data_IF_432718999478
#
_entry.id   IF_432718999478
#
_cell.length_a   1.000
_cell.length_b   1.000
_cell.length_c   1.000
_cell.angle_alpha   90.00
_cell.angle_beta   90.00
_cell.angle_gamma   90.00
#
_symmetry.space_group_name_H-M   'P 1'
#
loop_
_entity.id
_entity.type
_entity.pdbx_description
1 polymer ?
#
# COMPACT_ATOMS: atom_id res chain seq x y z
N UNK A 1 16.92 18.72 -4.16
CA UNK A 1 17.05 19.67 -4.84
C UNK A 1 18.71 19.71 -5.52
N UNK A 2 18.58 20.86 -6.56
CA UNK A 2 19.89 20.88 -7.48
C UNK A 2 21.48 20.91 -6.41
N UNK A 3 22.15 21.52 -7.56
CA UNK A 3 23.54 21.19 -6.44
C UNK A 3 23.90 22.77 -6.35
N UNK A 4 23.27 23.68 -6.69
CA UNK A 4 23.09 25.09 -6.24
C UNK A 4 22.28 25.38 -4.73
N UNK A 5 20.82 24.62 -4.77
CA UNK A 5 20.55 24.94 -3.89
C UNK A 5 21.02 24.28 -2.44
N UNK A 6 21.38 23.04 -2.57
CA UNK A 6 22.34 22.09 -1.75
C UNK A 6 23.97 22.96 -0.75
N UNK A 7 24.40 23.67 -1.99
CA UNK A 7 25.58 24.40 -1.66
C UNK A 7 24.61 25.91 -0.53
N UNK A 8 23.46 26.33 -1.48
CA UNK A 8 22.93 27.30 -0.67
C UNK A 8 22.96 26.98 0.96
N UNK A 9 21.98 25.86 1.10
CA UNK A 9 21.84 25.26 2.51
C UNK A 9 22.72 25.13 3.47
N UNK A 10 24.25 24.59 3.11
CA UNK A 10 25.47 24.39 3.26
C UNK A 10 25.82 26.08 3.63
N UNK A 11 25.99 26.91 3.17
CA UNK A 11 26.44 27.95 3.51
C UNK A 11 25.37 28.75 4.47
N UNK A 12 24.21 28.42 4.46
CA UNK A 12 22.92 29.25 5.40
C UNK A 12 23.28 28.56 6.62
N UNK A 13 23.51 27.19 6.68
CA UNK A 13 23.93 26.67 7.74
C UNK A 13 25.06 26.66 8.70
N UNK A 14 26.34 27.26 8.05
CA UNK A 14 27.45 27.78 8.45
C UNK A 14 27.31 29.35 9.28
N UNK A 15 26.50 29.73 8.36
CA UNK A 15 26.07 31.00 8.95
C UNK A 15 25.17 31.77 9.98
N UNK A 16 24.14 30.73 10.15
CA UNK A 16 23.35 30.40 11.37
C UNK A 16 23.95 29.96 12.44
N UNK A 17 24.79 28.90 12.30
CA UNK A 17 26.05 28.46 13.32
C UNK A 17 26.82 29.26 14.06
N UNK A 18 27.54 30.11 12.95
CA UNK A 18 28.47 31.12 13.17
C UNK A 18 27.76 32.33 14.15
N UNK A 19 26.48 32.82 13.63
CA UNK A 19 25.47 33.71 14.31
C UNK A 19 25.29 33.34 15.76
N UNK A 20 24.64 31.82 15.51
CA UNK A 20 24.36 31.52 17.00
C UNK A 20 25.33 31.30 17.43
N UNK A 21 26.94 30.88 17.54
CA UNK A 21 28.52 30.74 18.05
C UNK A 21 28.49 32.48 18.82
N UNK A 22 28.58 33.36 18.08
CA UNK A 22 28.97 34.61 18.51
C UNK A 22 27.95 35.34 19.37
N UNK A 23 26.68 35.18 18.98
CA UNK A 23 25.46 36.17 19.57
C UNK A 23 25.34 35.13 20.87
N UNK A 24 24.63 33.63 20.97
CA UNK A 24 24.34 33.27 22.20
C UNK A 24 25.70 32.42 22.77
N UNK A 25 26.41 31.46 21.83
CA UNK A 25 27.15 30.71 22.65
C UNK A 25 28.84 31.27 23.45
N UNK A 26 29.43 32.41 22.90
CA UNK A 26 30.36 33.06 23.15
C UNK A 26 29.86 34.10 24.46
N UNK A 27 29.18 34.75 24.37
CA UNK A 27 28.63 35.88 25.33
C UNK A 27 28.22 35.04 26.61
N UNK A 28 27.58 33.52 26.58
CA UNK A 28 27.75 32.89 27.12
C UNK A 28 28.19 32.40 28.34
N UNK A 29 29.15 31.93 27.49
CA UNK A 29 30.94 31.20 27.97
C UNK A 29 31.21 32.58 28.57
N UNK A 30 31.61 33.61 28.34
CA UNK A 30 32.17 34.70 28.73
C UNK A 30 31.19 35.55 30.34
N UNK A 31 29.81 34.98 30.20
CA UNK A 31 29.51 35.47 31.35
C UNK A 31 29.46 34.62 32.87
N UNK A 32 29.74 35.81 33.73
CA UNK A 32 30.60 35.37 34.92
C UNK A 32 28.72 35.71 35.50
N UNK A 33 27.80 35.06 35.11
CA UNK A 33 26.22 35.15 35.74
C UNK A 33 26.07 34.14 36.86
N UNK A 34 25.71 34.55 37.72
CA UNK A 34 24.72 33.85 39.54
C UNK A 34 24.32 32.63 38.48
N UNK A 35 24.56 31.48 39.22
CA UNK A 35 23.75 30.22 38.52
C UNK A 35 22.17 30.18 38.51
N UNK A 36 21.32 31.38 39.40
CA UNK A 36 20.25 31.48 39.16
C UNK A 36 19.70 32.34 38.78
N UNK A 37 20.18 33.20 37.76
CA UNK A 37 20.03 33.85 36.49
C UNK A 37 20.34 33.17 35.40
N UNK A 38 21.39 32.18 35.18
CA UNK A 38 21.22 31.20 34.14
C UNK A 38 20.07 30.12 34.43
N UNK A 39 19.68 29.55 35.52
CA UNK A 39 18.70 28.77 35.59
C UNK A 39 17.50 29.07 35.23
N UNK A 40 17.27 30.08 35.40
CA UNK A 40 15.93 31.42 35.03
C UNK A 40 16.16 31.36 33.62
N UNK A 41 16.75 32.20 32.72
CA UNK A 41 16.58 32.47 31.62
C UNK A 41 16.65 31.04 30.53
N UNK A 42 17.40 29.87 31.29
CA UNK A 42 17.55 29.02 30.08
C UNK A 42 16.14 27.96 30.67
N UNK A 43 15.75 28.09 31.66
CA UNK A 43 14.20 27.37 32.52
C UNK A 43 13.03 28.22 31.50
N UNK A 44 13.06 29.70 30.86
CA UNK A 44 11.80 29.98 30.56
C UNK A 44 12.15 29.79 29.12
N UNK A 45 13.47 29.89 28.25
CA UNK A 45 13.67 29.34 27.00
C UNK A 45 13.12 27.99 26.55
N UNK A 46 13.48 26.94 27.83
CA UNK A 46 13.22 25.83 27.76
C UNK A 46 11.95 25.67 27.65
N UNK A 47 11.10 26.26 28.73
CA UNK A 47 9.65 26.32 28.77
C UNK A 47 8.92 27.01 27.80
N UNK A 48 9.54 28.13 27.12
CA UNK A 48 8.80 28.33 26.20
C UNK A 48 8.74 27.46 24.52
N UNK A 49 9.87 26.16 24.59
CA UNK A 49 10.30 26.10 23.20
C UNK A 49 8.90 24.69 23.62
N UNK A 50 8.98 24.29 24.99
CA UNK A 50 8.18 22.94 24.99
C UNK A 50 6.80 23.49 25.05
N UNK A 51 6.26 24.88 25.52
CA UNK A 51 5.38 24.98 24.83
C UNK A 51 4.85 25.44 23.44
N UNK A 52 5.85 25.52 22.67
CA UNK A 52 5.30 25.51 21.50
C UNK A 52 5.49 24.32 20.45
N UNK A 53 6.35 23.37 21.35
CA UNK A 53 6.39 22.21 20.68
C UNK A 53 4.75 21.32 21.22
N UNK A 54 4.52 21.71 22.63
CA UNK A 54 3.59 20.81 22.69
C UNK A 54 2.27 21.69 21.86
N UNK A 55 2.07 23.21 21.72
CA UNK A 55 0.96 23.62 20.97
C UNK A 55 0.72 23.12 19.87
N UNK A 56 1.93 22.89 19.21
CA UNK A 56 2.31 22.31 17.88
C UNK A 56 1.68 20.96 17.82
N UNK A 57 2.10 20.17 18.46
CA UNK A 57 1.85 18.79 18.39
C UNK A 57 0.15 18.44 18.82
N UNK A 58 -0.52 19.06 19.72
CA UNK A 58 -1.39 19.25 20.55
C UNK A 58 -2.86 19.26 18.87
N UNK A 59 -1.98 20.63 18.60
CA UNK A 59 -3.02 20.91 17.37
C UNK A 59 -2.69 20.50 15.92
N UNK A 60 -1.74 19.25 15.89
CA UNK A 60 -1.78 17.85 14.95
C UNK A 60 -0.79 18.48 14.21
N UNK A 61 0.11 19.79 14.30
CA UNK A 61 0.76 20.31 13.54
C UNK A 61 0.11 21.59 12.47
N UNK A 62 -1.34 21.96 12.70
CA UNK A 62 -1.81 23.04 12.43
C UNK A 62 -2.58 22.74 10.86
N UNK A 63 -3.40 21.54 10.71
CA UNK A 63 -3.65 21.06 9.51
C UNK A 63 -4.38 21.90 8.58
N UNK A 64 -5.01 23.05 9.16
CA UNK A 64 -5.68 24.53 8.72
C UNK A 64 -4.58 25.40 7.72
N UNK A 65 -3.50 24.79 7.74
CA UNK A 65 -2.42 25.69 7.14
C UNK A 65 -2.27 25.23 5.55
N UNK A 66 -2.56 23.87 5.29
CA UNK A 66 -2.78 23.12 3.99
C UNK A 66 -3.89 23.43 3.91
N UNK A 67 -4.22 23.32 2.21
CA UNK A 67 -5.48 23.28 1.07
C UNK A 67 -6.19 21.98 1.90
N UNK A 68 -7.51 22.11 1.55
CA UNK A 68 -8.21 21.41 1.88
C UNK A 68 -8.12 20.02 1.14
N UNK A 69 -7.40 20.17 0.01
CA UNK A 69 -7.91 18.93 -1.21
C UNK A 69 -6.34 18.20 -0.33
N UNK A 70 -5.36 18.34 0.21
CA UNK A 70 -4.29 18.11 0.20
C UNK A 70 -4.42 17.15 2.11
N UNK A 71 -5.12 17.78 2.85
CA UNK A 71 -5.56 17.41 4.27
C UNK A 71 -6.61 16.33 3.74
N UNK A 72 -7.53 16.09 2.48
CA UNK A 72 -7.97 15.02 2.11
C UNK A 72 -7.34 13.78 1.82
N UNK A 73 -6.56 14.39 0.94
CA UNK A 73 -5.40 13.19 0.64
C UNK A 73 -4.78 12.33 1.67
N UNK A 74 -4.05 13.22 2.35
CA UNK A 74 -3.71 12.60 3.63
C UNK A 74 -4.48 11.77 4.49
N UNK A 75 -5.53 12.22 4.58
CA UNK A 75 -6.68 11.43 5.35
C UNK A 75 -6.82 10.17 4.59
N UNK A 76 -6.58 9.97 3.23
CA UNK A 76 -6.85 8.86 2.51
C UNK A 76 -5.35 7.97 2.68
N UNK A 77 -4.49 8.41 2.33
CA UNK A 77 -3.03 7.58 2.85
C UNK A 77 -3.19 7.26 4.45
N UNK A 78 -3.65 7.87 5.31
CA UNK A 78 -3.52 7.48 7.02
C UNK A 78 -4.76 6.22 7.68
N UNK A 79 -5.56 6.15 6.58
CA UNK A 79 -7.07 5.45 6.50
C UNK A 79 -6.05 4.11 6.80
N UNK A 80 -6.92 3.34 8.12
CA UNK A 80 -6.52 2.10 8.88
C UNK A 80 -6.94 1.18 7.58
N UNK A 81 -6.30 0.05 7.80
CA UNK A 81 -6.34 -1.37 7.43
C UNK A 81 -7.34 -1.61 7.44
N UNK A 82 -8.48 -2.83 6.96
CA UNK A 82 -9.05 -3.48 6.93
C UNK A 82 -9.67 -4.51 8.07
N UNK A 83 -10.16 -4.41 8.79
CA UNK A 83 -10.28 -5.10 10.02
C UNK A 83 -10.72 -6.42 9.72
N UNK A 84 -10.55 -7.10 8.41
CA UNK A 84 -9.83 -8.67 7.96
C UNK A 84 -9.33 -9.07 7.27
N UNK A 85 -7.87 -8.09 7.56
CA UNK A 85 -6.51 -8.10 7.47
C UNK A 85 -5.86 -8.95 8.06
N UNK A 86 -5.22 -10.01 8.15
CA UNK A 86 -4.65 -10.61 8.96
C UNK A 86 -3.27 -10.46 9.15
N UNK A 87 -2.54 -9.56 10.18
CA UNK A 87 -1.13 -9.28 10.23
C UNK A 87 -0.55 -10.41 9.88
N UNK A 88 0.84 -10.16 10.00
CA UNK A 88 2.48 -10.71 10.94
C UNK A 88 2.14 -11.56 11.65
N UNK A 89 2.77 -12.79 12.16
CA UNK A 89 2.03 -13.50 13.43
C UNK A 89 0.82 -13.92 13.84
N UNK A 90 -0.18 -13.69 13.25
CA UNK A 90 -1.22 -14.35 13.04
C UNK A 90 -1.48 -15.22 12.05
N UNK A 91 -2.22 -16.64 12.97
CA UNK A 91 -2.22 -17.73 11.59
C UNK A 91 -4.40 -17.56 11.79
N UNK A 92 -4.81 -16.79 12.02
CA UNK A 92 -6.23 -17.35 12.56
C UNK A 92 -6.91 -16.92 11.37
N UNK A 93 -8.01 -16.99 10.60
CA UNK A 93 -8.75 -16.79 9.91
C UNK A 93 -9.41 -15.33 11.03
N UNK A 94 -9.86 -14.30 10.23
CA UNK A 94 -11.01 -13.03 10.73
C UNK A 94 -12.04 -13.81 10.64
N UNK A 95 -12.92 -14.47 11.18
CA UNK A 95 -14.26 -15.11 11.03
C UNK A 95 -15.35 -14.51 11.78
N UNK A 96 -15.25 -13.44 11.47
CA UNK A 96 -16.01 -12.29 11.96
C UNK A 96 -17.64 -12.34 10.94
N UNK A 97 -18.50 -11.43 11.09
CA UNK A 97 -19.96 -12.11 9.85
C UNK A 97 -19.22 -10.98 8.96
N UNK A 98 -18.57 -9.65 9.48
CA UNK A 98 -18.27 -8.82 8.16
C UNK A 98 -16.90 -9.13 7.32
N UNK A 99 -16.33 -10.29 8.03
CA UNK A 99 -15.26 -10.96 6.54
C UNK A 99 -16.00 -11.86 6.04
N UNK A 100 -16.66 -12.86 6.47
CA UNK A 100 -17.13 -13.98 6.64
C UNK A 100 -18.51 -14.26 6.02
N UNK A 101 -19.27 -12.87 5.98
CA UNK A 101 -20.44 -12.82 5.41
C UNK A 101 -21.58 -13.59 6.19
N UNK A 102 -22.47 -12.52 6.63
CA UNK A 102 -24.21 -13.37 7.52
C UNK A 102 -24.95 -13.49 6.42
N UNK A 103 -25.58 -14.40 6.40
CA UNK A 103 -26.76 -14.31 5.68
C UNK A 103 -27.18 -15.45 4.67
N UNK A 104 -28.39 -15.64 4.19
CA UNK A 104 -28.87 -16.97 3.01
C UNK A 104 -27.94 -16.52 1.56
N UNK A 105 -27.68 -15.24 1.18
CA UNK A 105 -27.78 -14.93 0.15
C UNK A 105 -26.02 -15.77 -0.19
N UNK A 106 -26.42 -15.44 -2.30
CA UNK A 106 -25.02 -15.66 -2.70
C UNK A 106 -23.81 -14.73 -2.19
N UNK A 107 -22.99 -16.09 -2.06
CA UNK A 107 -21.32 -14.70 -1.50
C UNK A 107 -20.71 -14.86 -2.59
N UNK A 108 -19.93 -14.50 -2.34
CA UNK A 108 -18.55 -13.80 -3.36
C UNK A 108 -17.32 -13.91 -2.41
N UNK A 109 -16.06 -14.45 -2.64
CA UNK A 109 -14.99 -14.07 -1.71
C UNK A 109 -13.97 -13.50 -2.63
N UNK A 110 -13.19 -12.93 -2.24
CA UNK A 110 -11.69 -12.38 -1.68
C UNK A 110 -11.10 -12.56 -1.59
N UNK A 111 -9.57 -13.26 -1.75
CA UNK A 111 -8.42 -13.93 -1.37
C UNK A 111 -7.73 -13.40 -1.77
N UNK A 112 -6.46 -13.11 -0.75
CA UNK A 112 -5.39 -12.63 -1.04
C UNK A 112 -4.23 -12.03 -0.20
N UNK A 113 -3.07 -11.42 -0.36
CA UNK A 113 -2.16 -10.57 0.59
C UNK A 113 -2.86 -8.94 1.02
N UNK A 114 -2.04 -8.37 1.36
CA UNK A 114 -2.10 -7.06 1.42
C UNK A 114 -2.89 -6.34 0.26
N UNK A 115 -2.63 -6.37 -0.92
CA UNK A 115 -3.49 -6.25 -1.91
C UNK A 115 -5.34 -6.67 -1.65
N UNK A 116 -5.12 -7.89 -1.48
CA UNK A 116 -6.44 -7.50 -1.53
C UNK A 116 -7.56 -6.77 0.29
N UNK A 117 -6.27 -6.88 1.36
CA UNK A 117 -6.74 -6.07 2.47
C UNK A 117 -7.12 -4.61 2.02
N UNK A 118 -5.98 -3.76 0.84
CA UNK A 118 -6.32 -3.11 0.30
C UNK A 118 -7.44 -3.02 -0.74
N UNK A 119 -8.16 -3.67 -0.86
CA UNK A 119 -9.48 -3.67 -2.35
C UNK A 119 -10.74 -4.01 -1.35
N UNK A 120 -10.23 -4.61 -0.08
CA UNK A 120 -12.04 -5.32 0.69
C UNK A 120 -13.04 -4.08 0.92
N UNK A 121 -12.52 -3.20 1.37
CA UNK A 121 -13.41 -1.49 1.59
C UNK A 121 -14.34 -1.79 0.40
N UNK A 122 -13.58 -1.48 -0.91
CA UNK A 122 -14.03 -1.40 -2.18
C UNK A 122 -15.05 -2.56 -2.74
N UNK A 123 -14.38 -3.46 -2.40
CA UNK A 123 -14.77 -5.10 -2.97
C UNK A 123 -16.46 -5.28 -2.04
N UNK A 124 -16.42 -4.06 -0.89
CA UNK A 124 -17.61 -5.66 0.03
C UNK A 124 -19.07 -4.18 -0.90
N UNK A 125 -18.23 -2.95 -1.44
CA UNK A 125 -19.59 -1.95 -2.10
C UNK A 125 -19.88 -2.65 -3.17
N UNK A 126 -18.66 -3.21 -3.86
CA UNK A 126 -19.02 -3.58 -5.40
C UNK A 126 -20.02 -5.27 -5.18
N UNK A 127 -19.65 -5.65 -4.15
CA UNK A 127 -20.59 -6.93 -3.71
C UNK A 127 -22.05 -6.52 -3.61
N UNK A 128 -22.22 -5.88 -3.07
CA UNK A 128 -23.24 -4.99 -2.14
C UNK A 128 -24.33 -4.32 -3.24
N UNK A 129 -23.16 -3.99 -3.73
CA UNK A 129 -24.25 -3.21 -5.41
C UNK A 129 -24.78 -3.97 -6.54
N UNK A 130 -24.18 -5.22 -6.46
CA UNK A 130 -24.82 -6.92 -7.20
C UNK A 130 -25.59 -7.63 -6.47
N UNK A 131 -26.28 -7.44 -5.12
CA UNK A 131 -26.88 -8.02 -4.20
C UNK A 131 -25.69 -9.23 -3.91
N UNK A 132 -24.85 -9.60 -3.93
CA UNK A 132 -24.02 -10.51 -3.34
C UNK A 132 -23.75 -10.48 -1.93
N UNK A 133 -23.28 -11.13 -1.09
CA UNK A 133 -22.69 -11.03 0.17
C UNK A 133 -21.04 -11.23 -0.33
N UNK A 134 -20.23 -10.34 0.18
CA UNK A 134 -18.38 -9.93 0.32
C UNK A 134 -18.24 -11.26 1.34
N UNK A 135 -17.28 -12.01 0.81
CA UNK A 135 -16.07 -12.86 1.85
C UNK A 135 -15.07 -12.21 1.42
N UNK A 136 -14.42 -12.16 2.85
CA UNK A 136 -12.51 -11.20 2.40
C UNK A 136 -11.79 -12.09 3.42
N UNK A 137 -10.84 -13.00 3.16
CA UNK A 137 -9.62 -13.83 3.45
C UNK A 137 -8.41 -12.73 2.75
N UNK A 138 -7.84 -11.94 3.74
CA UNK A 138 -6.36 -11.12 3.47
C UNK A 138 -5.18 -11.81 4.84
N UNK A 139 -4.35 -11.88 3.87
CA UNK A 139 -3.34 -12.25 4.47
C UNK A 139 -2.05 -11.23 4.58
N UNK A 140 -1.39 -10.34 5.26
CA UNK A 140 -0.38 -9.74 5.02
C UNK A 140 1.07 -10.58 4.26
N UNK A 141 1.69 -10.25 3.43
CA UNK A 141 2.63 -11.01 2.48
C UNK A 141 2.66 -12.23 1.93
N UNK A 142 0.80 -12.56 2.09
CA UNK A 142 0.57 -14.24 1.77
C UNK A 142 -0.44 -14.30 0.59
N UNK A 143 0.13 -14.50 -0.69
CA UNK A 143 -0.34 -14.60 -1.39
C UNK A 143 -1.10 -15.64 -1.69
N UNK A 144 -2.60 -15.69 -2.12
CA UNK A 144 -3.51 -17.09 -2.61
C UNK A 144 -3.02 -18.22 -3.74
N UNK A 145 -1.23 -18.65 -3.51
CA UNK A 145 -1.38 -19.72 -4.45
C UNK A 145 -0.75 -21.11 -3.18
N UNK A 146 -1.33 -22.31 -3.84
CA UNK A 146 -1.16 -23.69 -3.43
C UNK A 146 0.61 -24.07 -3.72
N UNK A 147 0.86 -24.74 -2.50
CA UNK A 147 2.56 -25.38 -3.04
C UNK A 147 3.41 -23.98 -3.47
N UNK A 148 3.11 -22.93 -3.10
CA UNK A 148 4.17 -21.92 -3.38
C UNK A 148 4.15 -21.03 -1.90
N UNK A 149 5.04 -20.45 -2.17
CA UNK A 149 5.88 -19.94 -1.01
C UNK A 149 6.73 -18.69 -1.04
N UNK A 150 7.33 -17.52 -0.23
CA UNK A 150 7.61 -16.60 -0.37
C UNK A 150 8.79 -16.47 0.94
N UNK A 151 9.93 -16.27 1.46
CA UNK A 151 10.22 -15.86 2.37
C UNK A 151 9.91 -14.51 3.02
N UNK A 152 9.27 -13.92 3.79
CA UNK A 152 9.63 -12.79 4.62
C UNK A 152 10.55 -12.22 5.32
N UNK A 153 10.99 -11.27 5.00
CA UNK A 153 12.59 -10.82 5.64
C UNK A 153 12.44 -10.70 7.29
N UNK A 154 12.67 -10.94 8.60
CA UNK A 154 12.37 -10.55 9.51
C UNK A 154 10.81 -11.69 10.03
N UNK A 155 10.40 -12.24 9.48
CA UNK A 155 9.32 -12.80 9.60
C UNK A 155 9.61 -14.59 9.43
N UNK A 156 10.30 -15.24 10.34
CA UNK A 156 10.74 -16.78 9.75
C UNK A 156 9.92 -17.84 9.82
N UNK A 157 8.82 -17.87 10.90
CA UNK A 157 7.55 -18.47 10.66
C UNK A 157 6.42 -17.96 9.89
N UNK A 158 6.93 -16.95 8.78
CA UNK A 158 5.79 -16.41 8.05
C UNK A 158 4.94 -17.81 6.91
N UNK A 159 6.25 -18.29 6.36
CA UNK A 159 5.51 -19.23 5.65
C UNK A 159 4.41 -20.21 5.82
N UNK A 160 4.86 -20.67 7.01
CA UNK A 160 4.25 -21.73 7.79
C UNK A 160 2.70 -21.45 8.21
N UNK A 161 2.88 -20.08 8.87
CA UNK A 161 1.42 -19.36 8.91
C UNK A 161 0.60 -19.27 7.52
N UNK A 162 1.68 -18.54 6.45
CA UNK A 162 1.00 -18.28 5.27
C UNK A 162 -0.17 -19.57 5.23
N UNK A 163 1.13 -21.47 5.18
CA UNK A 163 0.21 -22.37 4.93
C UNK A 163 -0.75 -22.52 5.23
N UNK A 164 -0.90 -22.73 6.96
CA UNK A 164 -2.09 -22.49 7.88
C UNK A 164 -3.06 -21.53 7.59
N UNK A 165 -2.84 -20.72 7.17
CA UNK A 165 -4.29 -19.47 6.90
C UNK A 165 -4.86 -20.28 5.39
N UNK A 166 -3.88 -20.50 4.67
CA UNK A 166 -4.65 -21.03 3.11
C UNK A 166 -4.82 -22.16 3.52
N UNK A 167 -4.71 -22.99 4.10
CA UNK A 167 -5.68 -24.49 4.80
C UNK A 167 -7.31 -23.93 5.43
N UNK A 168 -6.87 -23.27 6.61
CA UNK A 168 -8.31 -22.63 6.65
C UNK A 168 -9.46 -21.93 6.26
N UNK A 169 -8.84 -21.24 4.89
CA UNK A 169 -9.36 -20.48 3.54
C UNK A 169 -10.05 -21.67 3.10
N UNK A 170 -8.91 -22.49 2.74
CA UNK A 170 -9.46 -23.95 1.93
C UNK A 170 -10.91 -25.10 2.33
N UNK A 171 -10.23 -25.15 3.10
CA UNK A 171 -11.68 -25.81 4.54
C UNK A 171 -12.83 -25.00 4.80
N UNK A 172 -13.16 -23.47 4.71
CA UNK A 172 -14.10 -22.66 4.79
C UNK A 172 -14.50 -22.91 3.03
N UNK A 173 -13.72 -22.49 2.25
CA UNK A 173 -14.31 -22.48 0.67
C UNK A 173 -15.28 -23.88 0.89
N UNK A 174 -14.73 -24.99 0.97
CA UNK A 174 -15.22 -26.15 1.01
C UNK A 174 -16.26 -26.41 1.73
N UNK A 175 -16.77 -26.04 3.07
CA UNK A 175 -17.85 -25.71 3.97
C UNK A 175 -18.75 -25.11 3.70
N UNK A 176 -18.56 -23.89 2.93
CA UNK A 176 -19.61 -22.96 2.48
C UNK A 176 -20.14 -22.92 0.78
N UNK A 177 -21.27 -23.43 0.86
CA UNK A 177 -21.57 -24.05 -1.14
C UNK A 177 -22.31 -22.70 -1.79
N UNK A 178 -22.64 -21.37 -0.39
CA UNK A 178 -23.09 -20.12 -0.81
C UNK A 178 -21.88 -19.36 -1.96
N UNK A 179 -20.54 -19.72 -1.84
CA UNK A 179 -19.63 -18.79 -2.17
C UNK A 179 -19.73 -19.73 -3.90
N UNK A 180 -20.06 -18.82 -4.71
CA UNK A 180 -20.08 -19.50 -5.80
C UNK A 180 -18.48 -18.60 -6.82
N UNK A 181 -18.35 -17.56 -6.72
CA UNK A 181 -17.24 -17.10 -7.25
C UNK A 181 -16.05 -16.93 -6.19
N UNK A 182 -14.65 -16.86 -6.57
CA UNK A 182 -13.62 -16.30 -6.04
C UNK A 182 -12.60 -15.88 -6.52
N UNK A 183 -12.43 -14.52 -5.98
CA UNK A 183 -11.74 -13.32 -6.63
C UNK A 183 -10.22 -13.80 -6.20
N UNK A 184 -9.06 -13.93 -6.73
CA UNK A 184 -8.29 -13.85 -6.91
C UNK A 184 -6.85 -12.54 -6.37
N UNK A 185 -6.23 -11.85 -5.65
CA UNK A 185 -5.63 -10.82 -5.47
C UNK A 185 -4.27 -11.28 -4.56
N UNK A 186 -3.31 -10.30 -5.02
CA UNK A 186 -2.06 -10.39 -4.81
C UNK A 186 -0.95 -9.51 -5.35
N UNK A 187 0.57 -9.41 -4.68
CA UNK A 187 1.32 -8.47 -5.02
C UNK A 187 2.29 -9.85 -5.67
N UNK A 188 1.73 -10.08 -6.83
CA UNK A 188 1.90 -11.23 -7.68
C UNK A 188 3.68 -10.73 -8.48
N UNK A 189 4.19 -10.41 -8.78
CA UNK A 189 5.11 -9.34 -9.14
C UNK A 189 5.93 -9.54 -8.36
N UNK A 190 6.06 -9.64 -6.68
CA UNK A 190 7.03 -9.46 -5.80
C UNK A 190 7.95 -10.10 -6.04
N UNK A 191 7.82 -11.50 -6.02
CA UNK A 191 8.80 -12.87 -6.10
C UNK A 191 9.50 -12.88 -7.51
N UNK A 192 8.82 -11.96 -8.32
CA UNK A 192 9.57 -11.78 -10.08
C UNK A 192 10.59 -10.79 -9.82
N UNK A 193 10.98 -9.74 -8.81
CA UNK A 193 11.54 -8.76 -8.57
C UNK A 193 13.15 -9.00 -8.05
N UNK A 194 14.02 -7.98 -9.00
CA UNK A 194 15.40 -8.47 -8.00
C UNK A 194 15.24 -7.57 -6.81
N UNK A 195 16.03 -8.48 -6.14
CA UNK A 195 16.75 -8.04 -4.68
C UNK A 195 15.18 -8.44 -3.72
N UNK A 196 13.79 -8.94 -4.04
CA UNK A 196 13.24 -9.41 -2.97
C UNK A 196 13.38 -10.59 -3.07
N UNK A 197 12.71 -11.41 -2.16
CA UNK A 197 12.30 -12.52 -1.92
C UNK A 197 11.83 -13.44 -3.26
N UNK A 198 12.14 -14.66 -3.56
CA UNK A 198 11.87 -15.19 -5.09
C UNK A 198 10.89 -16.13 -4.52
N UNK A 199 9.51 -16.40 -5.77
CA UNK A 199 8.84 -17.14 -5.56
C UNK A 199 8.80 -18.72 -5.88
N UNK A 200 8.76 -19.60 -4.74
CA UNK A 200 9.49 -20.78 -4.68
C UNK A 200 8.56 -22.24 -4.62
N UNK A 201 8.70 -23.36 -5.28
CA UNK A 201 8.01 -24.33 -5.82
C UNK A 201 8.01 -25.25 -4.27
N UNK A 202 7.15 -25.63 -3.46
CA UNK A 202 6.92 -26.79 -2.64
C UNK A 202 7.66 -28.12 -2.63
N UNK A 203 6.95 -28.36 -3.85
CA UNK A 203 7.43 -29.55 -4.63
C UNK A 203 8.39 -29.93 -5.48
N UNK A 204 8.80 -28.55 -6.11
CA UNK A 204 9.97 -28.57 -7.26
C UNK A 204 10.38 -27.33 -7.02
N UNK A 205 11.49 -27.65 -6.09
CA UNK A 205 12.58 -26.33 -6.09
C UNK A 205 13.20 -26.10 -6.59
N UNK A 206 13.29 -27.15 -7.74
CA UNK A 206 14.44 -26.36 -9.17
C UNK A 206 13.66 -25.13 -9.74
N UNK A 207 12.50 -24.91 -10.22
CA UNK A 207 11.61 -24.34 -10.85
C UNK A 207 12.46 -22.34 -10.41
N UNK A 208 12.30 -21.68 -11.73
CA UNK A 208 12.51 -20.55 -11.76
C UNK A 208 11.43 -19.95 -10.87
N UNK A 209 11.69 -18.77 -10.73
CA UNK A 209 10.20 -17.64 -10.08
C UNK A 209 9.31 -17.73 -10.50
N UNK A 210 9.10 -17.53 -11.47
CA UNK A 210 8.47 -17.16 -13.36
C UNK A 210 7.77 -18.56 -12.83
N UNK A 211 8.12 -19.73 -13.24
CA UNK A 211 7.08 -21.35 -13.33
C UNK A 211 6.86 -21.66 -11.42
N UNK A 212 7.40 -21.32 -10.59
CA UNK A 212 6.83 -21.17 -9.59
C UNK A 212 5.47 -20.59 -9.31
N UNK A 213 5.63 -19.34 -9.88
CA UNK A 213 4.10 -18.55 -9.65
C UNK A 213 3.01 -18.98 -10.11
N UNK A 214 3.79 -20.05 -11.81
CA UNK A 214 2.49 -20.22 -13.11
C UNK A 214 2.69 -21.57 -12.31
N UNK A 215 2.93 -22.58 -11.92
CA UNK A 215 2.41 -23.60 -11.13
C UNK A 215 1.49 -23.36 -10.32
N UNK A 216 1.76 -22.77 -8.97
CA UNK A 216 1.24 -22.15 -7.98
C UNK A 216 -0.55 -21.96 -8.04
N UNK A 217 -0.16 -21.15 -8.99
CA UNK A 217 -1.92 -20.06 -9.46
C UNK A 217 -2.40 -21.10 -10.16
N UNK A 218 -1.98 -22.74 -11.12
CA UNK A 218 -2.93 -23.19 -12.06
C UNK A 218 -3.00 -24.13 -10.67
N UNK A 219 -2.45 -24.79 -9.60
CA UNK A 219 -2.79 -25.73 -8.56
C UNK A 219 -3.85 -24.80 -7.70
N UNK A 220 -4.03 -23.28 -7.88
CA UNK A 220 -4.81 -22.47 -7.07
C UNK A 220 -6.63 -22.71 -7.85
N UNK A 221 -6.36 -22.47 -9.19
CA UNK A 221 -7.39 -22.44 -9.70
C UNK A 221 -7.69 -23.46 -9.71
N UNK A 222 -7.22 -24.71 -10.42
CA UNK A 222 -7.83 -26.14 -10.58
C UNK A 222 -8.44 -26.72 -9.48
N UNK A 223 -8.18 -26.35 -8.35
CA UNK A 223 -8.80 -26.58 -6.78
C UNK A 223 -9.57 -25.83 -6.39
N UNK A 224 -9.78 -24.58 -6.70
CA UNK A 224 -11.28 -24.09 -6.59
C UNK A 224 -12.20 -24.26 -7.50
N UNK A 225 -11.94 -24.83 -8.95
CA UNK A 225 -12.99 -25.15 -9.68
C UNK A 225 -13.09 -26.79 -9.40
N UNK A 226 -12.59 -27.25 -8.60
CA UNK A 226 -12.74 -28.76 -7.82
C UNK A 226 -13.76 -28.75 -7.13
N UNK A 227 -13.92 -27.57 -6.56
CA UNK A 227 -14.92 -27.42 -5.21
C UNK A 227 -16.17 -26.65 -5.86
N UNK A 228 -16.38 -26.51 -7.40
CA UNK A 228 -17.33 -25.88 -8.03
C UNK A 228 -17.47 -24.35 -8.33
N UNK A 229 -15.97 -23.53 -7.68
CA UNK A 229 -15.91 -22.21 -7.80
C UNK A 229 -15.38 -22.14 -8.99
N UNK A 230 -16.39 -20.59 -9.10
CA UNK A 230 -16.15 -19.57 -10.45
C UNK A 230 -14.90 -18.98 -10.12
N UNK A 231 -13.82 -18.60 -11.16
CA UNK A 231 -11.87 -18.13 -10.15
C UNK A 231 -12.02 -16.84 -11.02
N UNK A 232 -11.91 -15.83 -10.75
CA UNK A 232 -11.25 -14.53 -11.14
C UNK A 232 -10.30 -14.40 -10.76
N UNK A 233 -9.23 -13.95 -11.63
CA UNK A 233 -7.51 -13.59 -10.76
C UNK A 233 -7.40 -11.88 -11.83
N UNK A 234 -7.18 -11.35 -10.58
CA UNK A 234 -6.90 -9.56 -10.92
C UNK A 234 -5.01 -9.78 -10.84
N UNK A 235 -4.69 -8.60 -12.19
CA UNK A 235 -3.86 -8.27 -11.93
C UNK A 235 -3.31 -7.40 -11.01
N UNK A 236 -1.74 -7.29 -10.92
CA UNK A 236 -1.37 -6.23 -10.32
C UNK A 236 -1.61 -4.94 -10.68
N UNK A 237 -1.33 -3.75 -9.56
CA UNK A 237 -1.70 -2.65 -10.05
C UNK A 237 -0.57 -2.23 -10.57
N UNK A 238 -0.23 -0.66 -10.66
CA UNK A 238 0.64 -0.42 -11.36
C UNK A 238 1.26 -0.09 -10.46
N UNK A 239 2.95 -0.52 -10.04
CA UNK A 239 3.51 -0.37 -9.03
C UNK A 239 5.11 0.48 -9.20
N UNK A 240 4.69 2.01 -8.87
CA UNK A 240 5.14 3.09 -8.44
C UNK A 240 6.57 3.13 -8.01
N UNK A 241 7.71 3.50 -9.30
CA UNK A 241 9.49 3.17 -8.69
C UNK A 241 9.25 4.61 -7.91
N UNK A 242 8.65 5.06 -6.84
CA UNK A 242 8.71 6.30 -6.54
C UNK A 242 7.15 6.64 -5.36
N UNK A 243 7.46 7.47 -3.96
CA UNK A 243 6.06 7.21 -3.30
C UNK A 243 5.45 8.45 -3.94
N UNK A 244 3.99 8.09 -3.96
CA UNK A 244 3.10 8.77 -4.51
C UNK A 244 2.86 9.78 -3.05
N UNK A 245 2.63 9.66 -1.93
CA UNK A 245 2.68 10.82 -1.46
C UNK A 245 3.34 11.59 -1.30
N UNK A 246 4.53 11.11 -1.50
CA UNK A 246 6.14 12.18 -1.48
C UNK A 246 5.82 13.16 -2.44
N UNK A 247 5.98 12.45 -3.42
CA UNK A 247 5.27 12.77 -4.73
C UNK A 247 4.02 14.10 -5.13
N UNK A 248 2.54 13.90 -4.13
CA UNK A 248 1.88 14.56 -4.07
C UNK A 248 1.94 15.70 -3.39
N UNK A 249 2.66 15.58 -1.80
CA UNK A 249 3.47 16.30 -0.89
C UNK A 249 3.90 17.68 -1.79
N UNK A 250 4.82 17.51 -2.38
CA UNK A 250 5.87 18.29 -3.03
C UNK A 250 4.77 19.29 -4.30
N UNK A 251 4.11 18.63 -4.59
CA UNK A 251 3.42 19.36 -5.49
C UNK A 251 2.04 20.68 -4.47
N UNK A 252 2.16 20.53 -3.32
CA UNK A 252 1.60 21.24 -2.62
C UNK A 252 2.76 22.30 -2.09
N UNK A 253 3.85 22.12 -2.25
CA UNK A 253 4.85 22.94 -1.61
C UNK A 253 4.85 23.99 -2.13
N UNK A 254 4.47 25.35 -1.83
CA UNK A 254 5.20 26.61 -2.36
C UNK A 254 6.45 27.18 -3.81
N UNK A 255 7.28 26.44 -2.69
CA UNK A 255 8.65 26.66 -3.60
C UNK A 255 8.47 25.44 -5.07
N UNK A 256 7.92 24.22 -4.81
CA UNK A 256 7.61 23.46 -5.81
C UNK A 256 6.74 24.54 -7.18
N UNK A 257 5.17 24.90 -6.34
CA UNK A 257 4.37 25.65 -7.44
C UNK A 257 4.95 26.91 -8.17
N UNK A 258 6.20 27.48 -7.64
CA UNK A 258 6.60 29.38 -7.99
C UNK A 258 7.89 28.12 -8.99
N UNK A 259 8.85 26.90 -8.83
CA UNK A 259 9.27 26.70 -9.42
C UNK A 259 8.77 26.15 -10.92
N UNK A 260 7.42 25.66 -10.89
CA UNK A 260 7.01 24.33 -12.00
C UNK A 260 5.67 24.80 -12.43
N UNK A 261 5.27 25.85 -12.55
CA UNK A 261 3.52 26.71 -13.03
C UNK A 261 2.65 25.91 -13.82
N UNK A 262 3.30 25.25 -14.50
CA UNK A 262 2.50 24.41 -15.46
C UNK A 262 2.83 22.93 -15.05
N UNK A 263 2.70 22.40 -14.00
CA UNK A 263 3.02 21.03 -13.45
C UNK A 263 2.34 20.27 -12.82
N UNK A 264 0.48 20.83 -12.42
CA UNK A 264 -0.35 20.28 -12.28
C UNK A 264 -0.51 18.79 -12.61
N UNK A 265 -0.33 18.54 -13.90
CA UNK A 265 -0.37 17.53 -14.70
C UNK A 265 0.41 16.49 -14.18
N UNK A 266 1.72 16.83 -13.58
CA UNK A 266 3.04 15.79 -12.81
C UNK A 266 2.86 15.63 -11.55
N UNK A 267 2.09 16.03 -11.10
CA UNK A 267 1.18 15.55 -9.83
C UNK A 267 0.24 14.37 -9.66
N UNK A 268 -0.80 14.40 -10.50
CA UNK A 268 -1.42 13.28 -11.12
C UNK A 268 -1.27 12.29 -11.69
N UNK A 269 -0.22 12.46 -12.95
CA UNK A 269 0.20 10.97 -13.91
C UNK A 269 1.70 11.14 -14.44
N UNK A 270 1.92 10.03 -14.22
CA UNK A 270 3.87 10.27 -15.17
C UNK A 270 4.02 9.04 -16.09
N UNK A 271 4.87 9.56 -16.98
CA UNK A 271 5.16 8.19 -17.85
C UNK A 271 5.39 7.00 -17.45
N UNK A 272 5.76 5.60 -18.32
CA UNK A 272 5.60 4.60 -17.93
C UNK A 272 7.35 4.06 -17.39
N UNK A 273 8.06 4.72 -17.86
CA UNK A 273 9.19 4.76 -17.01
C UNK A 273 9.71 5.01 -15.44
N UNK A 274 8.37 5.38 -14.93
CA UNK A 274 8.23 5.54 -13.25
C UNK A 274 7.48 4.85 -12.87
N UNK A 275 6.80 3.79 -13.64
CA UNK A 275 6.36 2.57 -13.50
C UNK A 275 7.02 1.01 -13.35
N UNK A 276 7.33 0.45 -12.18
CA UNK A 276 7.75 -0.74 -12.58
C UNK A 276 7.65 -1.86 -13.55
N UNK A 277 8.22 -2.34 -14.30
CA UNK A 277 8.07 -3.41 -15.15
C UNK A 277 7.42 -4.81 -14.20
N UNK A 278 6.13 -4.68 -15.58
CA UNK A 278 5.27 -5.99 -14.59
C UNK A 278 5.56 -7.20 -15.38
N UNK A 279 6.33 -8.12 -14.67
CA UNK A 279 5.91 -9.35 -15.54
C UNK A 279 5.64 -10.51 -15.11
N UNK A 280 4.16 -10.07 -14.36
CA UNK A 280 3.18 -11.39 -14.02
C UNK A 280 2.06 -11.04 -14.52
N UNK A 281 1.48 -10.13 -15.08
CA UNK A 281 0.51 -9.91 -15.76
C UNK A 281 0.62 -11.05 -17.16
N UNK A 282 1.26 -10.96 -17.83
CA UNK A 282 1.30 -12.02 -19.06
C UNK A 282 0.90 -13.12 -18.26
N UNK A 283 1.85 -13.66 -17.00
CA UNK A 283 2.03 -15.06 -16.61
C UNK A 283 0.31 -15.48 -15.78
N UNK A 284 0.15 -14.66 -15.33
CA UNK A 284 -1.12 -14.08 -14.54
C UNK A 284 -2.51 -15.01 -15.66
N UNK A 285 -2.78 -13.59 -16.90
CA UNK A 285 -3.84 -13.80 -18.15
C UNK A 285 -3.52 -15.31 -18.67
N UNK A 286 -2.15 -15.54 -18.96
CA UNK A 286 -1.61 -17.09 -19.90
C UNK A 286 -2.81 -18.26 -19.07
N UNK A 287 -1.89 -18.67 -17.73
CA UNK A 287 -2.49 -19.56 -17.04
C UNK A 287 -4.23 -19.61 -16.50
N UNK A 288 -4.71 -18.28 -16.22
CA UNK A 288 -6.00 -17.90 -16.01
C UNK A 288 -6.89 -18.59 -17.36
N UNK A 289 -6.67 -18.27 -18.71
CA UNK A 289 -6.77 -18.42 -20.08
C UNK A 289 -6.97 -20.30 -20.15
N UNK A 290 -5.64 -20.77 -20.11
CA UNK A 290 -5.46 -22.09 -20.15
C UNK A 290 -6.42 -22.78 -19.11
N UNK A 291 -6.76 -22.42 -18.23
CA UNK A 291 -7.48 -23.30 -17.02
C UNK A 291 -8.94 -22.87 -16.74
N UNK A 292 -9.46 -22.13 -18.04
CA UNK A 292 -10.80 -21.29 -18.35
C UNK A 292 -11.26 -20.44 -17.27
N UNK A 293 -10.22 -19.64 -16.77
CA UNK A 293 -11.09 -18.76 -15.80
C UNK A 293 -10.55 -17.58 -15.90
N UNK A 294 -11.10 -16.33 -15.38
CA UNK A 294 -11.03 -15.05 -15.86
C UNK A 294 -10.18 -14.46 -15.57
N UNK A 295 -9.21 -13.63 -16.36
CA UNK A 295 -8.01 -12.79 -16.15
C UNK A 295 -8.81 -11.20 -15.92
N UNK A 296 -8.74 -9.93 -14.62
CA UNK A 296 -8.77 -8.64 -14.68
C UNK A 296 -7.71 -8.15 -14.92
N UNK A 297 -6.82 -7.28 -15.99
CA UNK A 297 -6.03 -6.18 -15.57
C UNK A 297 -6.12 -5.12 -14.31
N UNK A 298 -5.99 -4.72 -13.54
CA UNK A 298 -5.84 -3.61 -13.04
C UNK A 298 -5.42 -2.51 -13.14
N UNK A 299 -3.98 -2.41 -13.79
CA UNK A 299 -3.31 -1.63 -14.59
C UNK A 299 -4.24 -0.92 -15.20
N UNK A 300 -4.92 -1.54 -16.26
CA UNK A 300 -5.99 -0.86 -17.69
C UNK A 300 -6.57 0.32 -16.94
N UNK A 301 -7.00 0.19 -15.48
CA UNK A 301 -7.99 1.29 -14.93
C UNK A 301 -6.92 2.47 -15.08
N UNK A 302 -5.82 1.96 -14.60
CA UNK A 302 -4.77 3.55 -13.87
C UNK A 302 -4.02 3.69 -14.90
N UNK A 303 -3.62 3.01 -16.18
CA UNK A 303 -2.85 3.51 -16.95
C UNK A 303 -3.32 3.64 -18.78
N UNK A 304 -2.76 4.51 -19.27
CA UNK A 304 -3.26 4.32 -20.84
C UNK A 304 -2.06 3.96 -21.51
N UNK A 305 -1.61 4.44 -22.77
CA UNK A 305 -0.49 4.11 -23.61
C UNK A 305 0.29 4.43 -23.51
N UNK A 306 0.31 5.81 -22.69
CA UNK A 306 1.52 6.76 -22.22
C UNK A 306 1.59 6.87 -20.71
N UNK A 307 0.94 6.64 -20.23
CA UNK A 307 0.50 7.15 -18.78
C UNK A 307 0.12 6.23 -17.71
N UNK A 308 0.51 6.42 -16.26
CA UNK A 308 -0.56 5.99 -15.62
C UNK A 308 -0.78 7.36 -14.68
N UNK A 309 -1.66 7.10 -13.83
CA UNK A 309 -2.27 7.86 -12.83
C UNK A 309 -1.84 7.32 -11.40
N UNK A 310 -1.75 8.34 -10.93
CA UNK A 310 -1.86 8.03 -9.17
C UNK A 310 -2.26 8.84 -8.67
N UNK A 311 -3.34 9.84 -8.81
CA UNK A 311 -3.82 10.94 -8.24
C UNK A 311 -4.65 11.59 -9.52
N UNK A 312 -5.89 11.77 -8.69
CA UNK A 312 -7.05 12.46 -9.45
C UNK A 312 -7.59 13.90 -8.55
N UNK A 313 -7.07 14.98 -8.58
CA UNK A 313 -8.28 16.03 -8.58
C UNK A 313 -7.74 16.29 -6.94
N UNK A 314 -8.72 16.39 -6.19
CA UNK A 314 -8.22 16.05 -4.65
C UNK A 314 -8.10 14.45 -4.10
N UNK A 315 -8.17 13.98 -4.78
CA UNK A 315 -7.86 12.18 -3.77
C UNK A 315 -6.33 11.56 -4.77
N UNK A 316 -5.93 10.66 -3.78
CA UNK A 316 -4.76 10.03 -4.36
C UNK A 316 -5.20 8.52 -4.43
N UNK A 317 -4.58 7.64 -4.97
CA UNK A 317 -4.65 6.21 -5.33
C UNK A 317 -3.76 5.34 -4.74
N UNK A 318 -2.89 6.04 -4.19
CA UNK A 318 -1.75 4.96 -3.47
C UNK A 318 -1.70 5.20 -2.10
N UNK A 319 -1.37 4.71 -1.29
CA UNK A 319 -0.61 4.76 0.46
C UNK A 319 0.61 4.65 0.08
N UNK A 320 1.24 4.24 -0.85
CA UNK A 320 2.81 3.65 -0.98
C UNK A 320 3.10 3.30 -2.49
N UNK A 321 4.28 3.06 -2.85
CA UNK A 321 4.47 2.45 -4.20
C UNK A 321 3.50 1.57 -4.85
N UNK A 322 2.76 0.65 -4.13
CA UNK A 322 1.98 -0.40 -4.61
C UNK A 322 0.74 -0.76 -3.95
N UNK A 323 0.63 -0.24 -2.69
CA UNK A 323 -0.93 -0.16 -2.41
C UNK A 323 -1.94 0.72 -2.41
N UNK A 324 -3.07 0.26 -2.48
CA UNK A 324 -4.16 1.75 -3.21
C UNK A 324 -4.39 2.12 -1.56
N UNK A 325 -5.28 3.46 -1.63
CA UNK A 325 -5.97 4.20 -0.86
C UNK A 325 -7.73 3.35 -0.99
N UNK A 326 -8.60 3.74 -0.28
CA UNK A 326 -9.61 2.98 -0.89
C UNK A 326 -9.98 3.75 -2.07
N UNK A 327 -10.21 4.71 -1.96
CA UNK A 327 -10.88 5.69 -3.13
C UNK A 327 -9.35 5.02 -4.51
N UNK A 328 -8.65 4.57 -4.36
CA UNK A 328 -7.51 4.40 -5.68
C UNK A 328 -8.75 2.60 -5.71
N UNK A 329 -8.57 1.90 -4.98
CA UNK A 329 -9.08 0.71 -4.50
C UNK A 329 -10.35 0.56 -5.62
N UNK A 330 -11.50 1.88 -5.08
CA UNK A 330 -12.55 1.97 -5.87
C UNK A 330 -12.60 2.36 -7.12
N UNK A 331 -11.78 3.13 -7.55
CA UNK A 331 -11.49 3.31 -9.08
C UNK A 331 -10.99 2.17 -9.51
N UNK A 332 -10.26 1.35 -9.38
CA UNK A 332 -10.27 -0.07 -9.91
C UNK A 332 -10.68 -1.02 -10.29
N UNK A 333 -11.54 -1.29 -9.30
CA UNK A 333 -12.62 -2.44 -8.87
C UNK A 333 -14.00 -1.85 -9.56
N UNK A 334 -13.91 -1.04 -10.37
CA UNK A 334 -15.28 -0.50 -10.89
C UNK A 334 -14.95 -0.71 -12.60
N UNK A 335 -13.70 -1.11 -13.22
CA UNK A 335 -13.66 -1.33 -14.29
C UNK A 335 -13.51 -3.03 -14.58
N UNK A 336 -13.29 -3.49 -13.54
CA UNK A 336 -14.01 -4.85 -13.53
C UNK A 336 -14.99 -5.40 -13.38
N UNK A 337 -15.62 -6.09 -14.39
CA UNK A 337 -16.68 -6.43 -14.52
C UNK A 337 -17.43 -7.96 -13.85
N UNK A 338 -17.90 -7.92 -13.24
CA UNK A 338 -18.52 -8.54 -11.77
C UNK A 338 -19.20 -9.98 -12.45
N UNK A 339 -19.69 -10.68 -12.24
CA UNK A 339 -20.65 -11.58 -12.91
C UNK A 339 -22.10 -10.94 -12.70
#
# INVERSE_FOLDING_TARGET
PGTGMRVLLIALSFLLATISYYVIEKPFRAAQLPPSRVFWRYGMAMGLLTVVFATTWLQKGFPERWPASFTQMQAEIEEAEDSCMTSYGNILLTATPRCTGGGAQEKIALIGDSHAGALAAAFRKLAHDQHLTPVIFAKSSCAPLSGVYRLAAGWPLHDAQCRAFKLDVDSYLAQDKQISTVILTGFWQSGLMAGKAPWQSESTPSLDPAQALQQGLAETITRLQQMGKRVIVLGDVPMMNFSPPKRVMRCFSRAFAYANPQSAGMCEVVGHDSVEPDASTVLLSKVSTQLNAEFASLKDALCDAATCRFAENTHIYYKDPQHLTRYGADKVLKSVVMP
#
